data_IF_774687075078
#
_entry.id   IF_774687075078
#
_cell.length_a   1.000
_cell.length_b   1.000
_cell.length_c   1.000
_cell.angle_alpha   90.00
_cell.angle_beta   90.00
_cell.angle_gamma   90.00
#
_symmetry.space_group_name_H-M   'P 1'
#
loop_
_entity.id
_entity.type
_entity.pdbx_description
1 polymer ?
#
# COMPACT_ATOMS: atom_id res chain seq x y z
N UNK A 1 12.65 9.41 -8.80
CA UNK A 1 11.23 9.13 -9.28
C UNK A 1 11.29 7.19 -9.76
N UNK A 2 10.55 6.77 -8.74
CA UNK A 2 10.78 5.31 -8.89
C UNK A 2 9.50 4.50 -10.11
N UNK A 3 9.75 3.97 -11.12
CA UNK A 3 9.09 3.76 -11.69
C UNK A 3 8.40 2.46 -11.97
N UNK A 4 7.26 1.96 -11.47
CA UNK A 4 6.56 0.55 -11.54
C UNK A 4 7.43 -0.10 -12.41
N UNK A 5 7.53 -1.33 -12.42
CA UNK A 5 7.63 -2.73 -13.30
C UNK A 5 6.79 -2.53 -14.31
N UNK A 6 6.10 -1.91 -15.24
CA UNK A 6 4.99 -1.46 -15.94
C UNK A 6 5.41 -2.97 -17.20
N UNK A 7 4.38 -3.29 -17.86
CA UNK A 7 4.63 -3.50 -19.27
C UNK A 7 5.22 -4.83 -18.79
N UNK A 8 5.82 -5.72 -18.00
CA UNK A 8 6.31 -7.17 -17.57
C UNK A 8 5.40 -7.79 -17.67
N UNK A 9 5.21 -9.22 -18.54
CA UNK A 9 4.60 -10.44 -18.74
C UNK A 9 4.41 -11.24 -17.60
N UNK A 10 5.31 -10.87 -16.50
CA UNK A 10 5.33 -11.63 -15.51
C UNK A 10 4.46 -10.90 -14.61
N UNK A 11 4.22 -9.13 -14.18
CA UNK A 11 3.80 -9.10 -13.41
C UNK A 11 2.09 -8.26 -13.70
N UNK A 12 2.26 -8.07 -14.77
CA UNK A 12 0.56 -7.67 -15.74
C UNK A 12 0.25 -6.33 -15.15
N UNK A 13 1.03 -5.51 -14.83
CA UNK A 13 0.79 -3.66 -14.03
C UNK A 13 1.17 -3.13 -15.52
N UNK A 14 -0.10 -2.36 -15.94
CA UNK A 14 -0.10 -1.44 -16.70
C UNK A 14 -0.01 -0.08 -16.47
N UNK A 15 0.52 1.01 -16.39
CA UNK A 15 1.24 2.71 -16.05
C UNK A 15 0.44 3.25 -16.86
N UNK A 16 -0.44 4.16 -16.75
CA UNK A 16 -0.77 4.98 -17.74
C UNK A 16 -0.01 6.80 -17.70
N UNK A 17 -0.25 7.32 -18.86
CA UNK A 17 0.72 8.67 -18.40
C UNK A 17 0.45 9.63 -17.27
N UNK A 18 -0.84 9.09 -16.51
CA UNK A 18 -1.87 10.11 -15.69
C UNK A 18 -1.68 9.13 -14.31
N UNK A 19 -0.44 9.05 -13.84
CA UNK A 19 0.28 8.70 -12.37
C UNK A 19 -1.31 7.07 -11.96
N UNK A 20 -1.81 6.54 -13.02
CA UNK A 20 -2.47 5.54 -12.47
C UNK A 20 -1.62 4.25 -13.08
N UNK A 21 -1.22 4.02 -11.84
CA UNK A 21 -0.90 2.30 -12.05
C UNK A 21 -2.51 1.15 -11.93
N UNK A 22 -2.60 0.23 -13.02
CA UNK A 22 -3.34 -0.49 -12.72
C UNK A 22 -2.56 -2.46 -12.89
N UNK A 23 -3.16 -3.03 -12.26
CA UNK A 23 -3.38 -4.54 -12.04
C UNK A 23 -4.13 -5.28 -12.85
N UNK A 24 -3.84 -6.40 -13.63
CA UNK A 24 -4.49 -6.88 -14.53
C UNK A 24 -4.42 -8.58 -13.97
N UNK A 25 -5.45 -9.11 -13.08
CA UNK A 25 -5.23 -10.27 -12.78
C UNK A 25 -5.73 -10.97 -13.83
N UNK A 26 -5.98 -12.09 -14.00
CA UNK A 26 -6.44 -13.54 -15.24
C UNK A 26 -7.73 -13.56 -14.57
N UNK A 27 -8.02 -14.20 -13.44
CA UNK A 27 -9.47 -14.71 -13.09
C UNK A 27 -10.14 -13.46 -12.87
N UNK A 28 -9.82 -12.32 -12.49
CA UNK A 28 -10.43 -11.54 -11.90
C UNK A 28 -10.49 -9.83 -12.28
N UNK A 29 -9.92 -9.56 -13.19
CA UNK A 29 -9.85 -8.63 -14.48
C UNK A 29 -9.11 -7.69 -13.39
N UNK A 30 -9.37 -6.24 -13.95
CA UNK A 30 -8.47 -5.14 -13.29
C UNK A 30 -8.62 -4.54 -12.13
N UNK A 31 -7.82 -3.81 -11.44
CA UNK A 31 -7.68 -3.33 -9.95
C UNK A 31 -6.85 -1.70 -10.09
N UNK A 32 -7.00 -1.05 -9.48
CA UNK A 32 -6.42 -0.29 -9.03
C UNK A 32 -5.03 0.04 -8.42
N UNK A 33 -4.23 0.11 -8.50
CA UNK A 33 -2.80 0.12 -7.80
C UNK A 33 -2.31 1.31 -7.09
N UNK A 34 -2.59 1.00 -6.22
CA UNK A 34 -2.55 2.17 -4.34
C UNK A 34 -1.24 2.40 -4.34
N UNK A 35 -0.34 1.16 -3.52
CA UNK A 35 1.42 1.29 -3.05
C UNK A 35 1.94 -0.15 -3.73
N UNK A 36 2.92 -0.20 -4.10
CA UNK A 36 3.89 -0.81 -4.29
C UNK A 36 5.11 -1.06 -3.40
N UNK A 37 5.39 -2.24 -2.59
CA UNK A 37 6.43 -2.37 -1.84
C UNK A 37 7.23 -3.02 -1.89
N UNK A 38 8.23 -2.77 -3.01
CA UNK A 38 9.79 -3.67 -3.55
C UNK A 38 10.09 -4.11 -2.74
N UNK A 39 10.67 -3.81 -1.63
CA UNK A 39 11.16 -4.26 -0.21
C UNK A 39 10.38 -5.62 0.17
N UNK A 40 9.20 -5.43 0.98
CA UNK A 40 8.46 -6.51 1.44
C UNK A 40 7.72 -7.33 0.26
N UNK A 41 7.55 -6.77 -0.93
CA UNK A 41 7.25 -7.46 -2.06
C UNK A 41 5.26 -7.41 -1.94
N UNK A 42 5.18 -6.41 -1.30
CA UNK A 42 3.91 -6.33 -1.36
C UNK A 42 3.23 -5.50 -2.17
N UNK A 43 1.59 -5.82 -2.85
CA UNK A 43 1.28 -4.36 -3.16
C UNK A 43 -0.31 -4.14 -2.82
N UNK A 44 -0.90 -3.34 -3.24
CA UNK A 44 -1.71 -2.58 -2.31
C UNK A 44 -2.87 -2.03 -3.77
N UNK A 45 -4.45 -2.90 -3.89
CA UNK A 45 -4.95 -2.60 -5.17
C UNK A 45 -6.36 -2.45 -4.17
N UNK A 46 -7.12 -1.73 -4.85
CA UNK A 46 -8.43 -1.36 -4.85
C UNK A 46 -9.25 -1.43 -6.13
N UNK A 47 -10.78 -1.57 -5.91
CA UNK A 47 -11.57 -1.93 -6.67
C UNK A 47 -11.64 -0.75 -7.57
N UNK A 48 -11.95 -0.36 -8.71
CA UNK A 48 -12.31 0.28 -9.74
C UNK A 48 -13.49 1.26 -9.25
N UNK A 49 -14.44 0.74 -9.29
CA UNK A 49 -15.94 0.57 -8.88
C UNK A 49 -16.37 1.48 -7.20
N UNK A 50 -14.89 1.36 -6.62
CA UNK A 50 -15.10 1.33 -5.10
C UNK A 50 -16.14 0.39 -4.38
N UNK A 51 -15.57 -1.11 -4.58
CA UNK A 51 -17.14 -1.98 -4.22
C UNK A 51 -16.31 -3.29 -4.29
N UNK A 52 -15.18 -3.61 -3.68
CA UNK A 52 -14.28 -4.46 -2.79
C UNK A 52 -15.03 -5.82 -2.45
N UNK A 53 -15.76 -5.63 -1.81
CA UNK A 53 -16.62 -6.92 -1.38
C UNK A 53 -17.06 -7.21 -2.59
N UNK A 54 -17.79 -6.72 -3.59
CA UNK A 54 -18.41 -7.45 -4.77
C UNK A 54 -17.49 -8.88 -5.50
N UNK A 55 -16.18 -7.45 -5.48
CA UNK A 55 -14.98 -8.41 -6.35
C UNK A 55 -14.18 -9.39 -5.34
N UNK A 56 -14.60 -9.16 -3.74
CA UNK A 56 -14.03 -10.52 -2.82
C UNK A 56 -15.21 -11.70 -3.41
N UNK A 57 -16.08 -12.05 -3.54
CA UNK A 57 -17.02 -12.70 -3.70
C UNK A 57 -16.47 -13.59 -5.30
N UNK A 58 -15.86 -12.98 -5.99
CA UNK A 58 -15.59 -13.91 -7.57
C UNK A 58 -14.00 -13.67 -7.46
N UNK A 59 -13.60 -13.30 -6.24
CA UNK A 59 -11.80 -13.29 -6.60
C UNK A 59 -11.16 -13.84 -7.05
N UNK A 60 -10.07 -14.53 -7.47
CA UNK A 60 -9.09 -15.32 -7.69
C UNK A 60 -8.02 -14.74 -8.13
N UNK A 61 -7.18 -15.40 -7.91
CA UNK A 61 -5.85 -14.57 -8.03
C UNK A 61 -4.63 -16.25 -8.88
N UNK A 62 -5.14 -17.16 -9.24
CA UNK A 62 -5.06 -18.19 -9.68
C UNK A 62 -4.25 -17.28 -11.59
N UNK A 63 -3.42 -17.89 -11.61
CA UNK A 63 -2.23 -17.41 -12.81
C UNK A 63 -1.52 -16.44 -12.85
N UNK A 64 -1.75 -15.64 -11.83
CA UNK A 64 -0.78 -14.41 -11.45
C UNK A 64 0.25 -15.23 -10.15
N UNK A 65 1.58 -13.83 -10.25
CA UNK A 65 2.54 -14.54 -9.45
C UNK A 65 1.88 -14.06 -7.62
N UNK A 66 0.79 -13.32 -7.62
CA UNK A 66 0.29 -12.99 -6.02
C UNK A 66 -0.39 -14.16 -5.34
N UNK A 67 -0.11 -13.66 -4.21
CA UNK A 67 -0.99 -14.51 -3.15
C UNK A 67 -1.40 -14.01 -1.77
N UNK A 68 -1.80 -14.17 -0.91
CA UNK A 68 -2.24 -13.78 0.09
C UNK A 68 -1.07 -14.39 1.32
N UNK A 69 -0.55 -14.12 2.33
CA UNK A 69 0.10 -14.63 3.45
C UNK A 69 -1.16 -14.93 4.64
N UNK A 70 -2.05 -14.63 4.78
CA UNK A 70 -3.75 -14.31 5.88
C UNK A 70 -4.72 -14.51 4.79
N UNK A 71 -5.96 -15.66 5.82
CA UNK A 71 -7.15 -15.41 5.04
C UNK A 71 -8.06 -15.81 6.22
N UNK A 72 -8.91 -14.92 6.22
CA UNK A 72 -10.04 -15.34 7.25
C UNK A 72 -11.55 -15.90 6.70
N UNK A 73 -12.05 -16.82 6.94
CA UNK A 73 -12.85 -17.10 6.44
C UNK A 73 -14.54 -16.72 7.07
N UNK A 74 -15.39 -15.93 5.67
CA UNK A 74 -16.46 -14.77 6.40
C UNK A 74 -17.35 -16.07 5.36
N UNK A 75 -18.68 -15.47 5.84
CA UNK A 75 -19.85 -15.92 4.93
C UNK A 75 -20.87 -14.60 5.03
N UNK A 76 -20.91 -14.16 3.59
CA UNK A 76 -21.40 -12.93 3.19
C UNK A 76 -22.97 -13.91 2.80
N UNK A 77 -23.92 -13.00 3.32
CA UNK A 77 -25.34 -13.33 3.71
C UNK A 77 -25.76 -11.50 3.86
N UNK A 78 -27.50 -11.74 3.04
CA UNK A 78 -28.05 -10.73 2.63
C UNK A 78 -29.58 -10.80 3.37
N UNK A 79 -30.20 -9.56 4.16
CA UNK A 79 -31.30 -9.77 4.97
C UNK A 79 -32.25 -8.82 4.51
N UNK A 80 -33.72 -8.83 4.29
CA UNK A 80 -34.52 -7.50 4.00
C UNK A 80 -34.57 -6.46 5.08
N UNK A 81 -34.61 -5.06 4.66
CA UNK A 81 -34.00 -3.94 5.43
C UNK A 81 -34.85 -3.85 6.67
N UNK A 82 -36.08 -4.73 6.58
CA UNK A 82 -36.76 -4.74 8.05
C UNK A 82 -36.39 -5.70 8.87
N UNK A 83 -35.45 -6.39 8.70
CA UNK A 83 -34.64 -7.32 9.88
C UNK A 83 -33.49 -6.57 10.22
N UNK A 84 -33.71 -5.97 11.80
CA UNK A 84 -32.75 -5.43 12.76
C UNK A 84 -31.56 -5.96 12.95
N UNK A 85 -30.27 -6.38 12.76
CA UNK A 85 -29.10 -6.80 13.29
C UNK A 85 -29.09 -5.90 14.28
N UNK A 86 -27.72 -6.42 15.06
CA UNK A 86 -27.13 -5.78 16.33
C UNK A 86 -26.13 -4.97 15.88
N UNK A 87 -25.84 -3.83 16.33
CA UNK A 87 -25.37 -2.78 15.91
C UNK A 87 -23.60 -3.19 15.38
N UNK A 88 -22.71 -4.26 16.10
CA UNK A 88 -22.30 -4.14 15.68
C UNK A 88 -22.11 -5.83 14.19
N UNK A 89 -22.82 -5.62 13.38
CA UNK A 89 -23.00 -5.89 12.19
C UNK A 89 -23.18 -4.40 11.42
N UNK A 90 -22.59 -4.27 10.98
CA UNK A 90 -22.42 -2.50 9.70
C UNK A 90 -22.21 -3.62 8.61
N UNK A 91 -23.39 -2.91 7.37
CA UNK A 91 -24.01 -3.23 6.69
C UNK A 91 -22.67 -2.65 5.57
N UNK A 92 -22.60 -3.85 4.30
CA UNK A 92 -21.60 -2.97 3.26
C UNK A 92 -22.33 -2.22 1.89
N UNK A 93 -22.70 -1.33 1.98
CA UNK A 93 -23.22 -0.31 1.45
C UNK A 93 -23.03 -0.93 0.02
N UNK A 94 -21.94 -0.70 -0.54
CA UNK A 94 -21.60 -0.98 -1.88
C UNK A 94 -22.51 -2.20 -2.50
N UNK A 95 -22.65 -3.42 -1.76
CA UNK A 95 -23.91 -4.56 -2.17
C UNK A 95 -24.80 -4.21 -1.71
N UNK A 96 -25.40 -3.48 -1.04
CA UNK A 96 -26.92 -3.16 -0.79
C UNK A 96 -27.91 -2.46 -1.67
N UNK A 97 -28.97 -2.86 -1.85
CA UNK A 97 -29.92 -2.32 -2.54
C UNK A 97 -31.43 -2.00 -1.52
N UNK A 98 -32.44 -1.76 -2.76
CA UNK A 98 -33.30 -0.99 -1.99
C UNK A 98 -34.32 -1.69 -1.31
N UNK A 99 -34.06 -2.98 -0.88
CA UNK A 99 -34.91 -4.35 -0.28
C UNK A 99 -34.24 -5.11 0.88
N UNK A 100 -32.65 -5.23 0.54
CA UNK A 100 -32.13 -5.95 1.20
C UNK A 100 -30.81 -5.41 1.37
N UNK A 101 -29.89 -5.12 2.57
CA UNK A 101 -28.65 -5.04 3.09
C UNK A 101 -27.87 -6.31 3.32
N UNK A 102 -26.24 -5.97 2.66
CA UNK A 102 -25.58 -7.34 2.59
C UNK A 102 -25.04 -7.02 4.22
N UNK A 103 -24.35 -8.19 4.43
CA UNK A 103 -23.15 -8.44 5.55
C UNK A 103 -22.28 -9.34 5.32
N UNK A 104 -21.43 -9.54 6.35
CA UNK A 104 -20.17 -10.34 6.26
C UNK A 104 -19.80 -10.73 8.16
N UNK A 105 -19.70 -11.90 8.31
CA UNK A 105 -19.03 -12.39 9.74
C UNK A 105 -18.48 -13.72 9.42
N UNK A 106 -18.00 -13.67 10.72
CA UNK A 106 -16.77 -15.20 10.44
C UNK A 106 -17.60 -16.21 11.95
N UNK A 107 -18.71 -15.77 12.12
CA UNK A 107 -20.00 -16.43 12.91
C UNK A 107 -20.98 -16.93 12.35
N UNK A 108 -20.46 -18.31 11.24
CA UNK A 108 -21.28 -18.97 10.75
C UNK A 108 -22.97 -18.73 11.61
N UNK A 109 -23.14 -19.94 12.86
CA UNK A 109 -24.03 -19.88 13.76
C UNK A 109 -25.04 -19.09 13.82
N UNK A 110 -24.47 -17.76 14.18
CA UNK A 110 -25.30 -16.44 14.37
C UNK A 110 -26.30 -16.36 12.71
N UNK A 111 -25.50 -16.54 11.30
CA UNK A 111 -26.31 -16.66 10.26
C UNK A 111 -27.35 -17.71 10.21
N UNK A 112 -26.77 -18.79 10.95
CA UNK A 112 -27.85 -20.10 10.60
C UNK A 112 -29.55 -19.39 11.20
N UNK A 113 -29.15 -19.25 12.80
CA UNK A 113 -30.34 -19.29 13.49
C UNK A 113 -31.17 -17.84 12.66
N UNK A 114 -30.50 -17.05 12.20
CA UNK A 114 -31.37 -16.30 11.15
C UNK A 114 -32.22 -16.75 10.10
N UNK A 115 -32.12 -17.96 9.37
CA UNK A 115 -32.67 -18.70 8.41
C UNK A 115 -34.13 -18.46 8.53
N UNK A 116 -35.41 -18.65 7.61
CA UNK A 116 -35.06 -17.92 6.12
C UNK A 116 -34.83 -16.06 6.19
N UNK A 117 -35.33 -15.97 7.08
CA UNK A 117 -35.16 -13.90 7.15
C UNK A 117 -34.00 -13.73 6.53
N UNK A 118 -32.96 -14.07 6.98
CA UNK A 118 -31.88 -13.78 5.76
C UNK A 118 -31.31 -15.21 5.15
N UNK A 119 -30.53 -15.06 4.08
CA UNK A 119 -29.84 -15.70 3.07
C UNK A 119 -28.60 -15.27 2.84
N UNK A 120 -27.52 -16.97 2.88
CA UNK A 120 -26.26 -16.95 2.66
C UNK A 120 -25.78 -16.45 0.99
N UNK A 121 -25.33 -15.84 1.09
CA UNK A 121 -24.90 -15.61 -0.56
C UNK A 121 -23.48 -16.40 -0.69
N UNK A 122 -22.80 -16.07 0.15
CA UNK A 122 -21.79 -17.20 -0.20
C UNK A 122 -20.56 -17.41 1.05
N UNK A 123 -19.72 -18.39 0.94
CA UNK A 123 -18.61 -18.92 2.37
C UNK A 123 -17.83 -18.99 1.69
N UNK A 124 -15.92 -17.57 1.60
CA UNK A 124 -15.05 -17.48 1.50
C UNK A 124 -14.09 -17.48 2.39
N UNK A 125 -12.73 -17.71 1.70
CA UNK A 125 -11.89 -17.42 2.35
C UNK A 125 -11.30 -15.76 2.05
N UNK A 126 -11.50 -14.69 2.50
CA UNK A 126 -10.66 -13.67 2.40
C UNK A 126 -8.98 -12.89 2.88
N UNK A 127 -8.74 -12.90 1.62
CA UNK A 127 -7.24 -12.32 2.41
C UNK A 127 -7.41 -10.64 3.04
N UNK A 128 -6.58 -10.72 4.00
CA UNK A 128 -5.82 -9.98 4.97
C UNK A 128 -4.61 -9.54 5.19
N UNK A 129 -4.50 -8.50 5.74
CA UNK A 129 -3.06 -7.90 5.98
C UNK A 129 -2.10 -8.18 7.39
N UNK A 130 -3.45 -8.83 8.61
CA UNK A 130 -2.90 -8.35 9.57
C UNK A 130 -3.19 -10.25 10.31
N UNK A 131 -2.57 -10.81 10.77
CA UNK A 131 -2.59 -11.95 12.11
C UNK A 131 -3.60 -11.70 12.62
N UNK A 132 -4.08 -10.34 13.54
CA UNK A 132 -5.16 -10.15 14.18
C UNK A 132 -6.50 -9.85 13.64
N UNK A 133 -7.18 -11.28 13.53
CA UNK A 133 -8.30 -11.10 12.87
C UNK A 133 -9.61 -10.02 13.28
N UNK A 134 -9.09 -8.92 14.12
CA UNK A 134 -10.15 -8.33 14.79
C UNK A 134 -10.30 -6.95 13.96
N UNK A 135 -9.91 -6.72 12.51
CA UNK A 135 -10.28 -5.28 11.98
C UNK A 135 -11.91 -5.68 11.37
N UNK A 136 -12.80 -5.41 11.76
CA UNK A 136 -14.06 -4.89 11.36
C UNK A 136 -14.11 -5.27 9.86
N UNK A 137 -14.61 -6.39 9.49
CA UNK A 137 -14.54 -6.31 8.03
C UNK A 137 -15.29 -5.55 6.99
N UNK A 138 -16.15 -4.39 7.47
CA UNK A 138 -16.73 -3.33 7.29
C UNK A 138 -15.73 -2.40 6.98
N UNK A 139 -14.72 -2.37 8.39
CA UNK A 139 -13.88 -1.45 7.60
C UNK A 139 -12.75 -1.16 7.12
N UNK A 140 -12.39 -2.94 6.65
CA UNK A 140 -11.33 -3.32 5.64
C UNK A 140 -11.50 -3.25 4.38
N UNK A 141 -13.73 -3.49 3.95
CA UNK A 141 -13.85 -3.60 2.81
C UNK A 141 -14.52 -2.17 2.13
N UNK A 142 -14.56 -1.31 2.76
CA UNK A 142 -15.87 -0.32 2.70
C UNK A 142 -14.64 1.09 2.28
N UNK A 143 -13.49 0.61 2.55
CA UNK A 143 -12.97 2.02 1.72
C UNK A 143 -10.83 1.67 1.67
N UNK A 144 -10.54 0.39 2.10
CA UNK A 144 -9.11 -0.24 1.69
C UNK A 144 -8.80 -1.08 1.19
N UNK A 145 -7.97 -1.03 0.84
CA UNK A 145 -7.04 -1.46 -0.83
C UNK A 145 -6.48 -2.96 0.37
N UNK A 146 -7.26 -3.79 -0.64
CA UNK A 146 -6.43 -5.39 -0.40
C UNK A 146 -4.92 -4.91 -0.50
N UNK A 147 -4.42 -6.23 0.17
CA UNK A 147 -3.10 -6.43 0.22
C UNK A 147 -2.41 -7.37 -0.20
N UNK A 148 -2.08 -7.78 -1.52
CA UNK A 148 -1.52 -9.39 -1.86
C UNK A 148 0.46 -8.94 -1.89
N UNK A 149 0.69 -10.57 -1.79
CA UNK A 149 2.29 -10.18 -1.81
C UNK A 149 3.06 -11.19 -3.37
N UNK A 150 3.85 -11.15 -3.12
CA UNK A 150 4.16 -12.11 -4.10
C UNK A 150 5.65 -12.65 -3.77
N UNK A 151 6.48 -13.45 -4.44
CA UNK A 151 7.97 -14.52 -4.16
C UNK A 151 8.71 -13.90 -5.05
N UNK A 152 8.67 -14.28 -6.06
CA UNK A 152 8.98 -14.02 -7.62
C UNK A 152 8.49 -12.55 -8.47
N UNK A 153 9.39 -12.05 -9.07
CA UNK A 153 10.51 -11.70 -9.07
C UNK A 153 11.40 -10.78 -7.43
N UNK A 154 12.45 -11.31 -7.11
CA UNK A 154 12.60 -10.68 -5.61
C UNK A 154 13.75 -9.50 -5.75
N UNK A 155 13.10 -8.33 -5.48
CA UNK A 155 13.94 -7.46 -5.57
C UNK A 155 14.24 -6.58 -3.95
N UNK A 156 14.21 -7.71 -2.94
CA UNK A 156 14.34 -7.43 -1.68
C UNK A 156 16.04 -6.62 -1.16
N UNK A 157 16.69 -7.69 -2.21
CA UNK A 157 18.26 -7.57 -1.94
C UNK A 157 18.53 -6.06 -2.59
N UNK A 158 18.23 -5.68 -3.55
CA UNK A 158 18.31 -4.22 -4.29
C UNK A 158 17.71 -3.12 -4.09
N UNK A 159 16.62 -3.15 -3.17
CA UNK A 159 16.07 -2.42 -1.74
C UNK A 159 16.13 -2.31 -0.65
N UNK A 160 17.63 -3.45 0.19
CA UNK A 160 18.22 -2.87 1.28
C UNK A 160 19.25 -2.06 0.74
N UNK A 161 19.81 -2.11 -0.80
CA UNK A 161 21.10 -1.79 -0.68
C UNK A 161 20.76 -0.14 -1.33
N UNK A 162 19.38 0.47 -1.31
CA UNK A 162 18.65 1.28 -1.51
C UNK A 162 19.01 1.61 -3.10
N UNK A 163 19.26 0.50 -4.51
CA UNK A 163 19.30 0.97 -5.54
C UNK A 163 17.96 0.48 -6.35
N UNK A 164 18.15 0.72 -7.15
CA UNK A 164 16.61 0.27 -8.41
C UNK A 164 16.52 -0.92 -8.57
N UNK A 165 15.30 -1.70 -7.96
CA UNK A 165 15.07 -2.82 -8.63
C UNK A 165 14.67 -2.85 -10.31
N UNK A 166 14.92 -3.82 -11.25
CA UNK A 166 14.53 -4.08 -12.55
C UNK A 166 14.95 -5.36 -12.88
N UNK A 167 14.01 -5.50 -14.25
CA UNK A 167 14.07 -6.90 -14.83
C UNK A 167 15.68 -6.52 -16.22
N UNK A 168 16.44 -8.15 -16.21
CA UNK A 168 17.20 -7.77 -17.03
C UNK A 168 17.17 -7.71 -18.28
N UNK A 169 15.96 -8.49 -18.98
CA UNK A 169 15.38 -8.64 -19.91
C UNK A 169 13.49 -8.24 -19.93
N UNK A 170 13.18 -7.93 -20.66
CA UNK A 170 11.84 -7.53 -20.66
C UNK A 170 10.68 -8.78 -20.31
N UNK A 171 11.22 -10.27 -21.45
CA UNK A 171 10.60 -11.22 -21.49
C UNK A 171 11.27 -12.26 -19.78
N UNK A 172 12.17 -12.05 -18.90
CA UNK A 172 12.50 -12.66 -18.17
C UNK A 172 12.22 -12.11 -16.72
N UNK A 173 12.02 -13.03 -15.96
CA UNK A 173 11.86 -12.62 -14.00
C UNK A 173 13.04 -12.63 -13.81
N UNK A 174 14.31 -12.49 -14.22
CA UNK A 174 15.44 -12.47 -13.68
C UNK A 174 15.79 -10.74 -13.48
N UNK A 175 15.82 -10.43 -12.10
CA UNK A 175 15.98 -9.19 -11.58
C UNK A 175 17.70 -9.18 -11.99
N UNK A 176 17.89 -7.61 -11.74
CA UNK A 176 19.13 -6.97 -11.85
C UNK A 176 18.87 -5.48 -10.83
N UNK A 177 20.10 -5.01 -10.01
CA UNK A 177 19.86 -3.56 -10.00
C UNK A 177 20.92 -3.00 -9.79
N UNK A 178 20.23 -1.68 -10.60
CA UNK A 178 20.50 -0.51 -10.85
C UNK A 178 20.93 0.31 -10.40
N UNK A 179 22.09 0.92 -10.00
CA UNK A 179 22.82 2.13 -8.94
C UNK A 179 24.25 2.06 -9.14
N UNK A 180 24.57 3.06 -8.91
CA UNK A 180 26.26 3.24 -8.89
C UNK A 180 26.03 3.37 -7.19
N UNK A 181 26.78 2.45 -6.58
CA UNK A 181 27.33 2.47 -5.38
C UNK A 181 28.35 3.32 -5.93
N UNK A 182 28.11 4.43 -5.29
CA UNK A 182 28.84 5.18 -4.64
C UNK A 182 29.37 5.03 -3.81
N UNK A 183 31.00 4.18 -3.67
CA UNK A 183 32.18 4.49 -2.62
C UNK A 183 32.32 6.12 -2.23
N UNK A 184 30.95 6.96 -1.60
CA UNK A 184 31.59 8.14 -1.01
C UNK A 184 32.26 7.51 0.04
N UNK A 185 33.80 7.81 -0.40
CA UNK A 185 34.48 8.06 1.39
C UNK A 185 33.95 8.79 1.52
N UNK A 186 33.03 9.24 2.47
CA UNK A 186 33.14 10.22 3.78
C UNK A 186 34.29 9.96 4.51
N UNK A 187 35.13 10.54 3.23
CA UNK A 187 36.85 11.03 4.10
C UNK A 187 36.02 12.09 5.12
N UNK A 188 35.72 12.22 6.22
CA UNK A 188 34.83 12.77 7.56
C UNK A 188 36.51 13.59 7.43
N UNK A 189 36.64 14.39 7.04
CA UNK A 189 37.17 16.04 6.68
C UNK A 189 36.51 16.72 8.13
N UNK A 190 37.35 16.59 9.65
CA UNK A 190 36.75 17.27 10.39
C UNK A 190 36.20 18.89 9.55
N UNK A 191 35.03 19.05 9.43
CA UNK A 191 34.25 20.59 9.41
C UNK A 191 34.49 20.80 11.11
N UNK A 192 35.69 22.08 10.63
CA UNK A 192 35.69 23.10 11.94
C UNK A 192 34.69 24.03 11.87
N UNK A 193 33.51 23.72 13.08
CA UNK A 193 32.90 24.97 13.50
C UNK A 193 33.57 26.00 13.97
N UNK A 194 34.20 26.98 13.43
CA UNK A 194 34.63 28.06 13.81
C UNK A 194 33.31 28.90 14.58
N UNK A 195 32.42 28.82 15.54
CA UNK A 195 32.11 29.63 16.24
C UNK A 195 32.28 31.22 16.52
N UNK A 196 32.33 31.82 15.21
CA UNK A 196 32.69 33.61 15.57
C UNK A 196 31.57 33.88 16.64
N UNK A 197 31.32 34.31 17.39
CA UNK A 197 30.25 35.44 18.67
C UNK A 197 30.64 36.44 18.09
N UNK A 198 29.93 37.14 17.17
CA UNK A 198 29.92 38.85 17.21
C UNK A 198 29.77 39.32 18.43
N UNK A 199 29.73 39.77 19.05
CA UNK A 199 29.26 40.51 20.30
C UNK A 199 28.80 41.71 19.75
N UNK A 200 27.31 41.93 18.42
CA UNK A 200 26.80 43.23 18.39
C UNK A 200 25.52 43.40 19.27
N UNK A 201 25.61 44.84 19.74
CA UNK A 201 24.62 45.32 20.67
C UNK A 201 23.15 45.58 20.30
N UNK A 202 22.18 45.08 21.10
CA UNK A 202 20.90 44.89 20.93
C UNK A 202 20.37 46.18 20.78
N UNK A 203 19.43 46.57 20.23
CA UNK A 203 18.38 47.44 19.90
C UNK A 203 17.02 46.62 19.52
N UNK A 204 15.62 46.01 20.25
CA UNK A 204 15.14 45.66 20.07
C UNK A 204 14.70 43.82 19.60
N UNK A 205 15.66 43.03 20.24
CA UNK A 205 14.81 41.92 21.03
C UNK A 205 14.57 40.47 20.24
N UNK A 206 15.69 40.39 18.97
CA UNK A 206 15.70 39.25 18.20
C UNK A 206 16.99 38.57 18.09
N UNK A 207 17.28 37.45 18.54
CA UNK A 207 18.16 36.56 18.38
C UNK A 207 18.41 36.20 17.24
N UNK A 208 19.26 36.36 16.29
CA UNK A 208 19.41 35.64 14.88
C UNK A 208 20.46 34.80 15.38
N UNK A 209 20.25 33.40 15.12
CA UNK A 209 21.72 32.87 15.07
C UNK A 209 22.06 32.31 13.51
N UNK A 210 22.95 33.26 13.18
CA UNK A 210 23.81 32.95 12.08
C UNK A 210 24.82 31.78 11.75
N UNK A 211 24.54 30.61 11.39
CA UNK A 211 25.91 30.12 11.56
C UNK A 211 26.34 30.40 10.00
N UNK A 212 27.56 30.16 9.87
CA UNK A 212 28.67 30.78 8.77
C UNK A 212 29.42 29.49 8.45
N UNK A 213 29.08 28.75 7.63
CA UNK A 213 30.36 27.58 6.78
C UNK A 213 30.73 28.14 5.46
N UNK A 214 32.29 28.22 6.03
CA UNK A 214 33.46 28.29 4.97
C UNK A 214 33.44 26.83 4.31
N UNK A 215 33.75 25.91 3.16
CA UNK A 215 34.22 25.29 2.08
C UNK A 215 35.39 25.97 1.46
N UNK A 216 36.08 25.32 1.21
CA UNK A 216 37.62 26.44 0.49
C UNK A 216 37.28 25.95 -1.22
N UNK A 217 36.45 25.23 -1.25
CA UNK A 217 36.09 24.77 -2.44
C UNK A 217 34.98 25.12 -3.59
N UNK A 218 34.04 25.54 -3.41
CA UNK A 218 33.14 26.60 -3.77
C UNK A 218 32.54 27.71 -3.04
N UNK A 219 32.51 28.55 -4.14
CA UNK A 219 32.39 30.05 -3.91
C UNK A 219 30.86 30.17 -3.85
N UNK A 220 30.13 29.59 -2.94
CA UNK A 220 28.87 29.46 -2.52
C UNK A 220 28.80 29.91 -0.90
N UNK A 221 28.31 30.78 0.03
CA UNK A 221 27.85 31.13 0.64
C UNK A 221 26.25 30.63 0.94
N UNK A 222 26.07 30.04 1.91
CA UNK A 222 24.79 29.52 2.28
C UNK A 222 24.52 29.87 3.90
N UNK A 223 23.07 31.08 3.56
CA UNK A 223 22.39 31.57 5.13
C UNK A 223 21.63 30.63 5.35
N UNK A 224 21.53 29.99 6.35
CA UNK A 224 19.95 29.42 6.80
C UNK A 224 19.54 30.18 7.98
N UNK A 225 18.60 30.72 7.65
CA UNK A 225 17.15 31.20 8.88
C UNK A 225 16.76 30.70 9.35
N UNK A 226 16.56 30.52 10.52
CA UNK A 226 15.62 29.52 11.12
C UNK A 226 14.78 30.37 11.50
N UNK A 227 13.18 29.77 11.58
CA UNK A 227 11.98 31.15 12.24
C UNK A 227 11.51 30.25 13.36
#
# INVERSE_FOLDING_TARGET
MRFPLCDHAGFNLHCTDINKTVLELPMSGTFLVHNIDYYKQQIYISDPENCLAKRLLTFNMSGSPFSSRFSTFYTFFSCPNYVALPYSYRSIPCLNNSTSSFYATTNYAFVELMLPSCQIVKRLHVPHTSPSGEIEFSSYVGNQSLMLEWLSPNCRSCEMDNVRCGFKKKSSLEVKCFGSKEPGKLNCFPCFCLLLVNQGNSINGKYVEEATCFGERFNAMYIFRSR
#
